data_IF_843850780517
#
_entry.id   IF_843850780517
#
_cell.length_a   1.000
_cell.length_b   1.000
_cell.length_c   1.000
_cell.angle_alpha   90.00
_cell.angle_beta   90.00
_cell.angle_gamma   90.00
#
_symmetry.space_group_name_H-M   'P 1'
#
loop_
_entity.id
_entity.type
_entity.pdbx_description
1 polymer ?
2 polymer ?
3 water ?
#
# COMPACT_ATOMS: atom_id res chain seq x y z
N UNK A 29 -4.92 32.60 0.33
CA UNK A 29 -5.06 32.16 -1.06
C UNK A 29 -6.53 32.00 -1.43
N UNK A 30 -6.82 32.08 -2.72
CA UNK A 30 -8.19 32.08 -3.22
C UNK A 30 -8.63 30.73 -3.74
N UNK A 31 -7.75 29.73 -3.74
CA UNK A 31 -8.03 28.47 -4.42
C UNK A 31 -8.87 27.54 -3.56
N UNK A 32 -9.77 26.80 -4.20
CA UNK A 32 -10.51 25.70 -3.57
C UNK A 32 -9.50 24.66 -3.09
N UNK A 33 -9.29 24.53 -1.78
CA UNK A 33 -8.29 23.57 -1.28
C UNK A 33 -8.60 22.14 -1.67
N UNK A 34 -9.86 21.84 -1.96
CA UNK A 34 -10.30 20.51 -2.35
C UNK A 34 -10.77 20.48 -3.80
N UNK A 35 -10.12 21.27 -4.67
CA UNK A 35 -10.50 21.27 -6.08
C UNK A 35 -10.31 19.89 -6.70
N UNK A 36 -9.26 19.17 -6.29
CA UNK A 36 -8.98 17.80 -6.72
C UNK A 36 -9.37 16.75 -5.68
N UNK A 37 -8.90 16.90 -4.45
CA UNK A 37 -9.07 15.87 -3.43
C UNK A 37 -10.34 16.17 -2.64
N UNK A 38 -11.38 15.34 -2.83
CA UNK A 38 -12.67 15.57 -2.19
C UNK A 38 -12.76 14.82 -0.87
N UNK A 39 -13.70 15.17 0.00
CA UNK A 39 -13.79 14.46 1.29
C UNK A 39 -14.12 13.00 1.15
N UNK A 40 -14.82 12.59 0.09
CA UNK A 40 -15.21 11.20 -0.09
C UNK A 40 -14.91 10.79 -1.51
N UNK A 41 -13.98 9.85 -1.68
CA UNK A 41 -13.53 9.43 -3.00
C UNK A 41 -13.81 7.93 -3.17
N UNK A 42 -13.73 7.48 -4.43
CA UNK A 42 -13.77 6.06 -4.76
C UNK A 42 -12.42 5.60 -5.29
N UNK A 43 -12.24 4.28 -5.35
CA UNK A 43 -10.96 3.67 -5.70
C UNK A 43 -11.21 2.50 -6.66
N UNK A 44 -10.42 2.44 -7.74
CA UNK A 44 -10.37 1.27 -8.61
C UNK A 44 -8.94 0.79 -8.73
N UNK A 45 -8.77 -0.53 -8.88
CA UNK A 45 -7.42 -1.07 -8.82
C UNK A 45 -7.31 -2.36 -9.64
N UNK A 46 -6.16 -2.54 -10.30
CA UNK A 46 -5.80 -3.83 -10.87
C UNK A 46 -4.34 -4.13 -10.53
N UNK A 47 -4.10 -5.32 -9.97
CA UNK A 47 -2.77 -5.80 -9.63
C UNK A 47 -2.46 -7.03 -10.47
N UNK A 48 -1.27 -7.05 -11.08
CA UNK A 48 -0.77 -8.22 -11.79
C UNK A 48 0.62 -8.55 -11.26
N UNK A 49 0.94 -9.84 -11.18
CA UNK A 49 2.29 -10.22 -10.83
C UNK A 49 2.42 -11.70 -10.56
N UNK A 50 3.48 -12.06 -9.83
CA UNK A 50 3.70 -13.46 -9.49
C UNK A 50 4.63 -13.55 -8.28
N UNK A 51 4.42 -14.58 -7.47
CA UNK A 51 5.25 -14.85 -6.30
C UNK A 51 5.80 -16.27 -6.45
N UNK A 52 7.12 -16.41 -6.41
CA UNK A 52 7.77 -17.71 -6.60
C UNK A 52 7.24 -18.43 -7.84
N UNK A 53 6.93 -17.65 -8.88
CA UNK A 53 6.49 -18.24 -10.13
C UNK A 53 4.99 -18.47 -10.24
N UNK A 54 4.22 -18.12 -9.23
CA UNK A 54 2.77 -18.30 -9.23
C UNK A 54 2.12 -16.98 -9.64
N UNK A 55 1.49 -16.96 -10.83
CA UNK A 55 0.96 -15.72 -11.38
C UNK A 55 -0.48 -15.47 -10.94
N UNK A 56 -0.87 -14.20 -10.92
CA UNK A 56 -2.22 -13.83 -10.47
C UNK A 56 -2.62 -12.50 -11.06
N UNK A 57 -3.94 -12.28 -11.09
CA UNK A 57 -4.55 -10.98 -11.36
C UNK A 57 -5.57 -10.76 -10.25
N UNK A 58 -5.57 -9.57 -9.66
CA UNK A 58 -6.49 -9.22 -8.57
C UNK A 58 -7.08 -7.86 -8.83
N UNK A 59 -8.41 -7.76 -8.76
CA UNK A 59 -9.13 -6.49 -8.94
C UNK A 59 -9.56 -5.93 -7.58
N UNK A 60 -9.71 -4.61 -7.52
CA UNK A 60 -10.14 -3.96 -6.30
C UNK A 60 -11.14 -2.84 -6.55
N UNK A 61 -12.12 -2.71 -5.65
CA UNK A 61 -13.09 -1.62 -5.68
C UNK A 61 -13.26 -1.12 -4.27
N UNK A 62 -13.08 0.19 -4.06
CA UNK A 62 -13.10 0.71 -2.70
C UNK A 62 -13.51 2.17 -2.59
N UNK A 63 -13.46 2.68 -1.36
CA UNK A 63 -13.83 4.05 -1.04
C UNK A 63 -12.93 4.56 0.08
N UNK A 64 -12.83 5.88 0.21
CA UNK A 64 -12.02 6.40 1.30
C UNK A 64 -12.32 7.85 1.60
N UNK A 65 -11.77 8.31 2.72
CA UNK A 65 -11.88 9.68 3.21
C UNK A 65 -10.48 10.28 3.35
N UNK A 66 -9.98 11.01 2.34
CA UNK A 66 -8.56 11.41 2.35
C UNK A 66 -8.16 12.25 3.56
N UNK A 67 -9.02 13.18 3.98
CA UNK A 67 -8.64 14.06 5.07
C UNK A 67 -8.79 13.40 6.43
N UNK A 68 -9.49 12.27 6.50
CA UNK A 68 -9.56 11.46 7.70
C UNK A 68 -8.47 10.40 7.76
N UNK A 69 -7.76 10.16 6.66
CA UNK A 69 -6.76 9.10 6.59
C UNK A 69 -7.31 7.69 6.63
N UNK A 70 -8.50 7.45 6.03
CA UNK A 70 -9.14 6.15 6.06
C UNK A 70 -9.49 5.66 4.65
N UNK A 71 -9.36 4.35 4.42
CA UNK A 71 -9.75 3.72 3.15
C UNK A 71 -10.14 2.26 3.36
N UNK A 72 -11.10 1.78 2.56
CA UNK A 72 -11.58 0.40 2.58
C UNK A 72 -11.67 -0.11 1.15
N UNK A 73 -11.29 -1.37 0.91
CA UNK A 73 -11.33 -1.94 -0.44
C UNK A 73 -11.79 -3.39 -0.44
N UNK A 74 -12.64 -3.75 -1.40
CA UNK A 74 -13.03 -5.14 -1.64
C UNK A 74 -12.16 -5.69 -2.78
N UNK A 75 -11.34 -6.69 -2.46
CA UNK A 75 -10.42 -7.29 -3.43
C UNK A 75 -10.97 -8.63 -3.91
N UNK A 76 -10.74 -8.95 -5.19
CA UNK A 76 -11.16 -10.23 -5.72
C UNK A 76 -10.09 -10.80 -6.64
N UNK A 77 -9.64 -12.03 -6.37
CA UNK A 77 -8.69 -12.71 -7.26
C UNK A 77 -9.43 -13.13 -8.53
N UNK A 78 -8.90 -12.74 -9.68
CA UNK A 78 -9.51 -13.05 -10.96
C UNK A 78 -8.79 -14.15 -11.73
N UNK A 79 -7.50 -14.34 -11.50
CA UNK A 79 -6.74 -15.40 -12.14
C UNK A 79 -5.70 -15.91 -11.15
N UNK A 80 -5.41 -17.21 -11.23
CA UNK A 80 -4.38 -17.84 -10.43
C UNK A 80 -4.83 -18.39 -9.08
N UNK A 81 -6.09 -18.18 -8.70
CA UNK A 81 -6.61 -18.63 -7.43
C UNK A 81 -6.93 -20.11 -7.41
N UNK A 82 -6.91 -20.73 -6.22
CA UNK A 82 -6.58 -20.12 -4.92
C UNK A 82 -5.08 -19.83 -4.79
N UNK A 83 -4.71 -18.64 -4.32
CA UNK A 83 -3.29 -18.30 -4.26
C UNK A 83 -2.55 -19.27 -3.33
N UNK A 84 -1.38 -19.75 -3.73
CA UNK A 84 -0.64 -20.69 -2.89
C UNK A 84 0.34 -20.03 -1.93
N UNK A 85 0.09 -18.77 -1.57
CA UNK A 85 0.96 -18.05 -0.65
C UNK A 85 0.13 -17.10 0.18
N UNK A 86 0.74 -16.59 1.27
CA UNK A 86 0.09 -15.69 2.20
C UNK A 86 -0.42 -14.41 1.53
N UNK A 87 -1.74 -14.20 1.59
CA UNK A 87 -2.32 -12.99 1.02
C UNK A 87 -1.74 -11.74 1.69
N UNK A 88 -1.38 -11.85 2.98
CA UNK A 88 -0.89 -10.70 3.73
C UNK A 88 0.30 -10.00 3.07
N UNK A 89 1.14 -10.72 2.31
CA UNK A 89 2.32 -10.06 1.73
C UNK A 89 1.90 -9.04 0.68
N UNK A 90 0.69 -9.17 0.12
CA UNK A 90 0.23 -8.25 -0.91
C UNK A 90 -0.42 -6.98 -0.37
N UNK A 91 -0.87 -6.96 0.90
CA UNK A 91 -1.91 -5.99 1.26
C UNK A 91 -1.42 -4.54 1.28
N UNK A 92 -0.16 -4.28 1.64
CA UNK A 92 0.28 -2.89 1.62
C UNK A 92 0.46 -2.35 0.20
N UNK A 93 0.37 -3.21 -0.82
CA UNK A 93 0.52 -2.75 -2.20
C UNK A 93 -0.80 -2.41 -2.87
N UNK B 2 -1.77 3.78 -0.95
CA UNK B 2 -1.95 5.14 -1.47
C UNK B 2 -1.96 6.14 -0.32
N UNK B 3 -0.82 6.85 -0.17
CA UNK B 3 -0.58 7.83 0.90
C UNK B 3 -1.40 9.11 0.76
N UNK B 4 -2.30 9.22 -0.24
CA UNK B 4 -3.26 10.32 -0.22
C UNK B 4 -4.25 10.12 0.91
N UNK B 5 -4.38 8.89 1.39
CA UNK B 5 -5.30 8.56 2.49
C UNK B 5 -4.54 8.61 3.82
N UNK B 6 -4.07 9.82 4.14
CA UNK B 6 -3.36 10.11 5.38
C UNK B 6 -3.91 11.41 5.93
N UNK B 7 -4.15 11.45 7.24
CA UNK B 7 -4.58 12.67 7.93
C UNK B 7 -3.35 13.54 8.22
N UNK B 8 -3.09 14.50 7.35
CA UNK B 8 -1.95 15.42 7.51
C UNK B 8 -2.37 16.65 8.30
N UNK B 9 -1.62 17.04 9.33
CA UNK B 9 -1.91 18.29 10.03
C UNK B 9 -1.48 19.48 9.19
N UNK B 10 -1.94 20.67 9.59
CA UNK B 10 -1.70 21.87 8.80
C UNK B 10 -0.24 22.29 8.77
N UNK B 11 0.58 21.84 9.71
CA UNK B 11 1.98 22.26 9.79
C UNK B 11 2.96 21.28 9.14
N UNK B 12 2.49 20.31 8.37
CA UNK B 12 3.34 19.43 7.57
C UNK B 12 2.86 19.49 6.12
N UNK B 13 3.80 19.67 5.19
CA UNK B 13 3.45 19.67 3.77
C UNK B 13 2.94 18.29 3.33
N UNK B 14 1.77 18.28 2.67
CA UNK B 14 1.12 17.07 2.19
C UNK B 14 1.48 16.87 0.71
N UNK B 15 2.59 16.18 0.47
CA UNK B 15 3.06 15.93 -0.88
C UNK B 15 2.04 15.16 -1.69
N UNK B 16 1.29 14.28 -1.05
CA UNK B 16 0.41 13.35 -1.77
C UNK B 16 -0.83 14.06 -2.27
N UNK B 17 -1.49 14.83 -1.42
CA UNK B 17 -2.63 15.61 -1.91
C UNK B 17 -2.20 16.72 -2.85
N UNK B 18 -1.00 17.29 -2.67
CA UNK B 18 -0.53 18.32 -3.60
C UNK B 18 -0.15 17.75 -4.95
N UNK B 19 -0.07 16.44 -5.10
CA UNK B 19 0.31 15.79 -6.35
C UNK B 19 -0.85 15.65 -7.32
N UNK B 20 -2.06 15.98 -6.89
CA UNK B 20 -3.23 15.83 -7.71
C UNK B 20 -3.72 17.18 -8.20
N UNK B 21 -4.41 17.21 -9.36
CA UNK B 21 -5.04 16.08 -10.06
C UNK B 21 -4.15 15.14 -10.92
N UNK B 22 -2.91 15.52 -11.21
CA UNK B 22 -2.15 14.72 -12.17
C UNK B 22 -1.81 13.34 -11.62
N UNK B 23 -1.40 13.28 -10.36
CA UNK B 23 -1.14 12.01 -9.70
C UNK B 23 0.32 11.86 -9.35
N UNK B 24 0.67 10.63 -8.95
CA UNK B 24 2.03 10.30 -8.51
C UNK B 24 2.23 8.79 -8.65
N UNK B 25 3.47 8.36 -8.43
CA UNK B 25 3.79 6.95 -8.50
C UNK B 25 4.72 6.60 -7.34
N UNK B 26 4.72 5.33 -6.95
CA UNK B 26 5.68 4.89 -5.96
C UNK B 26 6.31 3.56 -6.38
N UNK B 27 7.51 3.32 -5.86
CA UNK B 27 8.32 2.14 -6.14
C UNK B 27 8.81 1.63 -4.80
N UNK B 28 8.60 0.35 -4.52
CA UNK B 28 8.83 -0.17 -3.17
C UNK B 28 9.63 -1.46 -3.20
N UNK B 29 10.53 -1.62 -2.23
CA UNK B 29 11.24 -2.88 -2.01
C UNK B 29 10.83 -3.44 -0.66
N UNK B 30 10.47 -4.72 -0.63
CA UNK B 30 10.20 -5.46 0.60
C UNK B 30 11.27 -6.52 0.76
N UNK B 31 12.03 -6.46 1.86
CA UNK B 31 13.09 -7.43 2.13
C UNK B 31 12.81 -8.12 3.45
N UNK B 32 12.59 -9.44 3.39
CA UNK B 32 12.15 -10.23 4.53
C UNK B 32 13.31 -10.92 5.20
N UNK B 33 13.09 -11.32 6.46
CA UNK B 33 14.19 -11.79 7.27
C UNK B 33 14.81 -13.09 6.75
N UNK B 34 14.05 -13.93 6.02
CA UNK B 34 14.56 -15.20 5.52
C UNK B 34 15.04 -15.14 4.07
N UNK B 35 15.21 -13.93 3.51
CA UNK B 35 15.67 -13.78 2.15
C UNK B 35 14.59 -13.53 1.12
N UNK B 36 13.33 -13.71 1.48
CA UNK B 36 12.27 -13.32 0.56
C UNK B 36 12.42 -11.87 0.17
N UNK B 37 12.12 -11.58 -1.10
CA UNK B 37 12.23 -10.21 -1.61
C UNK B 37 11.08 -9.95 -2.56
N UNK B 38 10.44 -8.81 -2.40
CA UNK B 38 9.40 -8.37 -3.32
C UNK B 38 9.73 -6.98 -3.82
N UNK B 39 9.32 -6.72 -5.05
CA UNK B 39 9.36 -5.39 -5.64
C UNK B 39 7.95 -5.05 -6.08
N UNK B 40 7.46 -3.90 -5.67
CA UNK B 40 6.09 -3.49 -5.93
C UNK B 40 6.07 -2.06 -6.45
N UNK B 41 5.08 -1.75 -7.28
CA UNK B 41 4.96 -0.38 -7.78
C UNK B 41 3.50 -0.09 -8.07
N UNK B 42 3.16 1.20 -8.01
CA UNK B 42 1.78 1.66 -8.23
C UNK B 42 1.87 2.97 -8.99
N UNK B 43 1.11 3.06 -10.06
CA UNK B 43 0.87 4.31 -10.75
C UNK B 43 -0.54 4.77 -10.36
N UNK B 44 -0.63 5.94 -9.74
CA UNK B 44 -1.90 6.44 -9.22
C UNK B 44 -2.31 7.69 -10.00
N UNK B 45 -3.44 7.59 -10.69
CA UNK B 45 -4.06 8.70 -11.38
C UNK B 45 -5.43 8.95 -10.75
N UNK B 46 -6.08 10.03 -11.19
CA UNK B 46 -7.38 10.44 -10.68
C UNK B 46 -8.21 10.89 -11.86
N UNK B 47 -9.43 10.36 -11.95
CA UNK B 47 -10.42 10.81 -12.91
C UNK B 47 -11.70 11.09 -12.13
N UNK B 48 -12.08 12.35 -12.03
CA UNK B 48 -13.26 12.72 -11.25
C UNK B 48 -13.04 12.36 -9.80
N UNK B 49 -14.03 11.68 -9.22
CA UNK B 49 -13.98 11.26 -7.82
C UNK B 49 -13.27 9.93 -7.60
N UNK B 50 -12.56 9.39 -8.60
CA UNK B 50 -12.00 8.04 -8.49
C UNK B 50 -10.49 8.03 -8.69
N UNK B 51 -9.78 7.40 -7.75
CA UNK B 51 -8.37 7.10 -7.91
C UNK B 51 -8.22 5.79 -8.64
N UNK B 52 -7.36 5.75 -9.65
CA UNK B 52 -7.11 4.53 -10.39
C UNK B 52 -5.70 4.08 -10.08
N UNK B 53 -5.53 2.77 -9.85
CA UNK B 53 -4.26 2.19 -9.40
C UNK B 53 -3.84 1.10 -10.37
N UNK B 54 -2.63 1.22 -10.92
CA UNK B 54 -2.02 0.21 -11.79
C UNK B 54 -0.87 -0.39 -11.00
N UNK B 55 -1.07 -1.59 -10.47
CA UNK B 55 -0.20 -2.18 -9.48
C UNK B 55 0.53 -3.39 -10.07
N UNK B 56 1.82 -3.51 -9.78
CA UNK B 56 2.60 -4.69 -10.13
C UNK B 56 3.33 -5.19 -8.90
N UNK B 57 3.40 -6.52 -8.76
CA UNK B 57 3.97 -7.13 -7.56
C UNK B 57 4.75 -8.38 -7.96
N UNK B 58 6.04 -8.43 -7.63
CA UNK B 58 6.86 -9.58 -7.96
C UNK B 58 7.63 -10.03 -6.73
N UNK B 59 7.49 -11.29 -6.37
CA UNK B 59 8.17 -11.84 -5.21
C UNK B 59 8.94 -13.08 -5.59
N UNK B 60 10.12 -13.22 -4.98
CA UNK B 60 10.94 -14.39 -5.25
C UNK B 60 11.76 -14.72 -4.01
N UNK B 61 12.47 -15.85 -4.08
CA UNK B 61 13.39 -16.29 -3.04
C UNK B 61 12.68 -16.57 -1.72
N UNK B 62 11.38 -16.80 -1.76
CA UNK B 62 10.70 -17.25 -0.55
C UNK B 62 10.97 -18.74 -0.36
N UNK B 63 11.45 -19.16 0.80
CA UNK B 63 11.68 -20.60 1.01
C UNK B 63 10.37 -21.37 0.97
N UNK B 64 10.41 -22.56 0.35
CA UNK B 64 9.24 -23.40 0.23
C UNK B 64 8.64 -23.76 1.58
N UNK B 65 9.48 -23.92 2.61
CA UNK B 65 9.01 -24.30 3.95
C UNK B 65 8.68 -23.11 4.84
N UNK B 66 8.77 -21.88 4.31
CA UNK B 66 8.64 -20.68 5.11
C UNK B 66 7.20 -20.24 5.26
N UNK B 67 6.98 -19.25 6.13
CA UNK B 67 5.60 -18.88 6.50
C UNK B 67 4.81 -18.26 5.37
N UNK B 68 5.47 -17.72 4.35
CA UNK B 68 4.73 -17.10 3.26
C UNK B 68 4.16 -18.18 2.34
N UNK B 69 5.00 -19.12 1.88
CA UNK B 69 4.50 -20.19 1.03
C UNK B 69 3.62 -21.17 1.79
N UNK B 70 3.78 -21.29 3.11
CA UNK B 70 2.98 -22.23 3.89
C UNK B 70 1.68 -21.61 4.42
N UNK B 71 1.47 -20.31 4.20
CA UNK B 71 0.24 -19.62 4.58
C UNK B 71 0.03 -19.63 6.09
N UNK B 72 1.07 -19.21 6.82
CA UNK B 72 1.06 -19.20 8.28
C UNK B 72 0.96 -17.79 8.87
N UNK B 73 0.69 -16.77 8.07
CA UNK B 73 0.63 -15.41 8.60
C UNK B 73 -0.78 -15.07 9.11
N UNK B 74 -0.81 -14.10 10.02
CA UNK B 74 -2.04 -13.67 10.69
C UNK B 74 -2.42 -12.23 10.42
N UNK B 75 -1.46 -11.29 10.50
CA UNK B 75 -1.70 -9.86 10.28
C UNK B 75 -0.38 -9.10 10.31
N UNK B 76 -0.40 -7.88 9.75
CA UNK B 76 0.67 -6.91 9.96
C UNK B 76 0.46 -6.13 11.24
N UNK B 77 1.53 -5.89 11.97
CA UNK B 77 1.47 -5.06 13.16
C UNK B 77 1.48 -3.57 12.78
N UNK B 78 0.68 -2.73 13.44
CA UNK B 78 0.77 -1.28 13.20
C UNK B 78 2.18 -0.76 13.40
N UNK B 79 2.54 0.25 12.62
CA UNK B 79 3.92 0.69 12.55
C UNK B 79 3.97 2.12 12.04
N UNK B 80 5.19 2.67 11.95
CA UNK B 80 5.41 4.08 11.63
C UNK B 80 6.45 4.17 10.52
N UNK B 81 6.07 4.84 9.43
CA UNK B 81 6.94 5.08 8.30
C UNK B 81 7.65 6.43 8.47
N UNK B 82 8.96 6.46 8.26
CA UNK B 82 9.72 7.69 8.35
C UNK B 82 9.88 8.29 6.96
N UNK B 83 9.34 9.50 6.77
CA UNK B 83 9.38 10.23 5.52
C UNK B 83 10.50 11.26 5.54
N UNK B 84 11.34 11.25 4.50
CA UNK B 84 12.43 12.21 4.41
C UNK B 84 12.93 12.27 2.98
N UNK B 85 13.70 13.32 2.67
CA UNK B 85 14.24 13.50 1.32
C UNK B 85 15.61 12.82 1.25
N UNK B 86 15.73 11.85 0.34
CA UNK B 86 16.94 11.06 0.15
C UNK B 86 17.39 11.29 -1.29
N UNK B 87 18.54 11.95 -1.45
CA UNK B 87 19.07 12.28 -2.78
C UNK B 87 18.01 12.97 -3.64
N UNK B 88 17.23 13.84 -3.02
CA UNK B 88 16.29 14.66 -3.75
C UNK B 88 14.96 14.01 -4.06
N UNK B 89 14.71 12.79 -3.57
CA UNK B 89 13.45 12.09 -3.80
C UNK B 89 12.82 11.78 -2.44
N UNK B 90 11.52 12.08 -2.32
CA UNK B 90 10.80 11.74 -1.09
C UNK B 90 10.79 10.24 -0.88
N UNK B 91 11.24 9.83 0.30
CA UNK B 91 11.52 8.43 0.62
C UNK B 91 10.84 8.08 1.95
N UNK B 92 10.25 6.89 2.01
CA UNK B 92 9.76 6.37 3.28
C UNK B 92 10.41 5.05 3.66
N UNK B 93 10.97 4.97 4.86
CA UNK B 93 11.54 3.74 5.40
C UNK B 93 10.70 3.24 6.57
N UNK B 94 10.51 1.93 6.68
CA UNK B 94 9.76 1.36 7.78
C UNK B 94 10.24 -0.05 8.04
N UNK B 95 10.27 -0.44 9.32
CA UNK B 95 10.50 -1.82 9.73
C UNK B 95 9.16 -2.39 10.16
N UNK B 96 8.63 -3.32 9.38
CA UNK B 96 7.32 -3.91 9.60
C UNK B 96 7.45 -5.35 10.08
N UNK B 97 6.37 -5.87 10.69
CA UNK B 97 6.38 -7.23 11.23
C UNK B 97 5.03 -7.90 11.00
N UNK B 98 5.08 -9.15 10.53
CA UNK B 98 3.90 -10.01 10.37
C UNK B 98 3.81 -10.95 11.56
N UNK B 99 2.66 -10.94 12.23
CA UNK B 99 2.33 -11.95 13.23
C UNK B 99 2.09 -13.29 12.54
N UNK B 100 2.68 -14.36 13.05
CA UNK B 100 2.48 -15.70 12.53
C UNK B 100 1.72 -16.57 13.54
N UNK B 101 1.19 -17.68 13.06
CA UNK B 101 0.72 -18.73 13.95
C UNK B 101 1.86 -19.20 14.84
N UNK B 102 1.52 -19.56 16.07
CA UNK B 102 2.52 -20.07 16.98
C UNK B 102 3.39 -19.04 17.67
N UNK B 103 2.81 -17.89 18.02
CA UNK B 103 3.49 -16.85 18.83
C UNK B 103 4.84 -16.45 18.25
N UNK B 104 4.85 -16.07 16.97
CA UNK B 104 6.08 -15.71 16.28
C UNK B 104 5.83 -14.49 15.39
N UNK B 105 6.91 -13.80 15.02
CA UNK B 105 6.81 -12.68 14.09
C UNK B 105 7.83 -12.86 12.97
N UNK B 106 7.52 -12.25 11.82
CA UNK B 106 8.30 -12.37 10.58
C UNK B 106 8.55 -10.94 10.10
N UNK B 107 9.79 -10.47 10.20
CA UNK B 107 10.09 -9.06 9.98
C UNK B 107 10.46 -8.76 8.53
N UNK B 108 10.22 -7.51 8.12
CA UNK B 108 10.39 -7.05 6.75
C UNK B 108 10.74 -5.56 6.72
N UNK B 109 11.84 -5.19 6.05
CA UNK B 109 12.16 -3.79 5.86
C UNK B 109 11.53 -3.31 4.55
N UNK B 110 10.95 -2.11 4.59
CA UNK B 110 10.39 -1.45 3.42
C UNK B 110 11.18 -0.17 3.14
N UNK B 111 11.54 0.05 1.87
CA UNK B 111 11.88 1.37 1.38
C UNK B 111 10.98 1.71 0.19
N UNK B 112 10.35 2.89 0.23
CA UNK B 112 9.53 3.36 -0.85
C UNK B 112 10.00 4.74 -1.29
N UNK B 113 10.06 4.96 -2.60
CA UNK B 113 10.22 6.30 -3.15
C UNK B 113 8.92 6.77 -3.77
N UNK B 114 8.62 8.04 -3.58
CA UNK B 114 7.39 8.65 -4.07
C UNK B 114 7.72 9.78 -5.02
N UNK B 115 7.08 9.80 -6.20
CA UNK B 115 7.37 10.81 -7.21
C UNK B 115 6.08 11.42 -7.74
N UNK B 116 5.93 12.73 -7.52
CA UNK B 116 4.83 13.47 -8.14
C UNK B 116 5.02 13.50 -9.64
N UNK B 117 3.91 13.36 -10.38
CA UNK B 117 4.00 13.41 -11.84
C UNK B 117 4.30 14.81 -12.34
N UNK B 118 3.83 15.83 -11.63
CA UNK B 118 4.02 17.23 -12.00
C UNK B 118 5.35 17.71 -11.44
N UNK B 119 6.17 18.32 -12.28
CA UNK B 119 7.37 18.96 -11.76
C UNK B 119 6.98 20.15 -10.90
N UNK B 120 7.81 20.44 -9.91
CA UNK B 120 7.59 21.58 -9.08
C UNK B 120 6.68 21.36 -7.89
N UNK B 121 6.34 20.12 -7.57
CA UNK B 121 5.62 19.85 -6.33
C UNK B 121 6.63 19.88 -5.18
N UNK B 122 6.39 20.76 -4.22
CA UNK B 122 7.35 21.04 -3.16
C UNK B 122 7.56 19.83 -2.26
N UNK B 123 8.82 19.47 -2.05
CA UNK B 123 9.13 18.35 -1.17
C UNK B 123 8.83 18.74 0.27
N UNK B 124 8.31 17.81 1.08
CA UNK B 124 8.01 18.15 2.47
C UNK B 124 9.24 18.05 3.34
N UNK B 125 9.14 18.64 4.53
CA UNK B 125 10.11 18.36 5.57
C UNK B 125 9.95 16.95 6.12
N UNK B 126 11.00 16.49 6.79
CA UNK B 126 11.01 15.15 7.37
C UNK B 126 9.89 15.01 8.39
N UNK B 127 9.14 13.90 8.30
CA UNK B 127 8.07 13.62 9.26
C UNK B 127 7.82 12.12 9.33
N UNK B 128 6.71 11.76 9.97
CA UNK B 128 6.34 10.37 10.25
C UNK B 128 4.87 10.14 9.87
N UNK B 129 4.56 8.90 9.48
CA UNK B 129 3.20 8.49 9.19
C UNK B 129 2.91 7.20 9.95
N UNK B 130 2.02 7.26 10.95
CA UNK B 130 1.55 6.07 11.66
C UNK B 130 0.42 5.43 10.88
N UNK B 131 0.44 4.11 10.73
CA UNK B 131 -0.65 3.45 10.04
C UNK B 131 -0.92 2.08 10.63
N UNK B 132 -2.12 1.57 10.35
CA UNK B 132 -2.53 0.22 10.67
C UNK B 132 -3.33 -0.34 9.50
N UNK B 133 -3.05 -1.57 9.08
CA UNK B 133 -3.78 -2.22 8.00
C UNK B 133 -4.34 -3.53 8.49
N UNK B 134 -5.58 -3.85 8.10
CA UNK B 134 -6.17 -5.09 8.56
C UNK B 134 -7.21 -5.64 7.57
N UNK B 135 -7.24 -6.97 7.48
CA UNK B 135 -8.25 -7.67 6.68
C UNK B 135 -9.51 -7.81 7.53
N UNK B 136 -10.61 -7.19 7.09
CA UNK B 136 -11.83 -7.21 7.89
C UNK B 136 -12.62 -8.50 7.69
N UNK B 137 -12.55 -9.11 6.50
CA UNK B 137 -13.26 -10.34 6.20
C UNK B 137 -12.59 -10.98 4.99
N UNK B 138 -12.85 -12.27 4.80
CA UNK B 138 -12.30 -12.98 3.65
C UNK B 138 -12.98 -14.33 3.50
N UNK B 139 -13.01 -14.85 2.28
CA UNK B 139 -13.50 -16.21 2.13
C UNK B 139 -12.35 -17.19 2.38
N UNK B 140 -12.71 -18.48 2.46
CA UNK B 140 -11.79 -19.49 2.98
C UNK B 140 -10.46 -19.51 2.22
N UNK B 141 -10.51 -19.35 0.89
CA UNK B 141 -9.32 -19.41 0.06
C UNK B 141 -8.81 -18.02 -0.33
N UNK B 142 -9.30 -16.96 0.31
CA UNK B 142 -8.87 -15.57 0.06
C UNK B 142 -9.10 -15.14 -1.38
N UNK B 143 -10.05 -15.79 -2.09
CA UNK B 143 -10.50 -15.31 -3.38
C UNK B 143 -11.17 -13.93 -3.26
N UNK B 144 -11.78 -13.64 -2.12
CA UNK B 144 -12.38 -12.34 -1.84
C UNK B 144 -11.91 -11.87 -0.47
N UNK B 145 -11.50 -10.61 -0.38
CA UNK B 145 -10.89 -10.02 0.81
C UNK B 145 -11.37 -8.57 0.93
N UNK B 146 -11.78 -8.17 2.15
CA UNK B 146 -12.14 -6.78 2.44
C UNK B 146 -11.06 -6.20 3.36
N UNK B 147 -10.43 -5.12 2.92
CA UNK B 147 -9.23 -4.53 3.50
C UNK B 147 -9.54 -3.11 3.98
N UNK B 148 -8.89 -2.71 5.08
CA UNK B 148 -9.08 -1.38 5.67
C UNK B 148 -7.74 -0.85 6.17
N UNK B 149 -7.52 0.47 6.01
CA UNK B 149 -6.31 1.11 6.52
C UNK B 149 -6.62 2.50 7.10
N UNK B 150 -5.91 2.86 8.17
CA UNK B 150 -5.97 4.18 8.77
C UNK B 150 -4.54 4.69 8.91
N UNK B 151 -4.34 5.98 8.63
CA UNK B 151 -2.98 6.57 8.68
C UNK B 151 -3.04 8.03 9.09
N UNK B 152 -2.05 8.50 9.85
CA UNK B 152 -1.96 9.88 10.34
C UNK B 152 -0.50 10.33 10.34
N UNK B 153 -0.24 11.54 9.86
CA UNK B 153 1.11 12.07 9.81
C UNK B 153 1.37 12.99 10.99
N UNK B 154 2.60 12.97 11.51
CA UNK B 154 2.97 13.82 12.64
C UNK B 154 4.47 14.10 12.60
N UNK B 155 4.88 14.97 13.53
CA UNK B 155 6.27 15.42 13.71
C UNK B 155 6.86 16.01 12.43
#
# INVERSE_FOLDING_TARGET
MRGSHHHHHHGMASMTGGQQMGRDLYDDDDKDPMSAIKPDMRIKLRMEGNVNGHHFVIDGDGTGKPYEGKQTMDLEVKEGGPLPFAFDILTTAX
XNRVFVKYPDNIQDYFKQSFPKGYSWERSLTFEDGGICNARNDITMEGDTFYNKVRFYGTNFPANGPVMQKKTLKWEPSTEKMYVRDGVLTGDIEMALLLEGNAHYRCDFRTTYKAKEKGVKLPGAHFVDHAIEILSHDKDYNKVKLYEHAVAHSGLPDNARR
#
